data_IF_039297084248
#
_entry.id   IF_039297084248
#
_cell.length_a   1.000
_cell.length_b   1.000
_cell.length_c   1.000
_cell.angle_alpha   90.00
_cell.angle_beta   90.00
_cell.angle_gamma   90.00
#
_symmetry.space_group_name_H-M   'P 1'
#
loop_
_entity.id
_entity.type
_entity.pdbx_description
1 polymer ?
#
# COMPACT_ATOMS: atom_id res chain seq x y z
N UNK A 1 -15.94 -0.77 -6.09
CA UNK A 1 -14.98 -1.52 -6.07
C UNK A 1 -14.67 -1.93 -4.51
N UNK A 2 -15.30 -3.09 -3.77
CA UNK A 2 -14.85 -3.20 -2.68
C UNK A 2 -13.48 -3.27 -2.14
N UNK A 3 -12.89 -2.53 -0.89
CA UNK A 3 -12.21 -2.49 -0.42
C UNK A 3 -11.25 -3.92 0.04
N UNK A 4 -10.19 -3.99 -0.75
CA UNK A 4 -9.07 -4.97 -0.15
C UNK A 4 -9.02 -5.60 0.62
N UNK A 5 -9.65 -5.59 1.25
CA UNK A 5 -8.97 -6.31 3.65
C UNK A 5 -7.70 -7.46 3.27
N UNK A 6 -6.71 -7.46 3.76
CA UNK A 6 -5.95 -8.53 4.12
C UNK A 6 -6.84 -9.04 5.43
N UNK A 7 -7.71 -9.90 5.14
CA UNK A 7 -8.85 -10.48 6.19
C UNK A 7 -8.38 -11.60 6.53
N UNK A 8 -7.03 -12.29 5.59
CA UNK A 8 -6.60 -13.31 5.72
C UNK A 8 -4.74 -13.49 5.73
N UNK A 9 -4.30 -14.23 6.56
CA UNK A 9 -2.33 -14.32 6.37
C UNK A 9 -2.32 -14.22 5.16
N UNK A 10 -0.86 -14.08 4.78
CA UNK A 10 -0.38 -14.25 3.29
C UNK A 10 -0.02 -16.08 3.48
N UNK A 11 -0.22 -17.05 2.23
CA UNK A 11 0.17 -17.65 2.33
C UNK A 11 2.06 -17.60 2.16
N UNK A 12 2.66 -18.92 2.57
CA UNK A 12 3.93 -18.59 2.24
C UNK A 12 4.45 -18.00 0.49
N UNK A 13 3.93 -19.01 -0.52
CA UNK A 13 3.95 -18.56 -1.65
C UNK A 13 3.60 -17.56 -2.34
N UNK A 14 2.80 -16.40 -1.41
CA UNK A 14 2.07 -15.04 -1.93
C UNK A 14 3.47 -14.08 -0.88
N UNK A 15 3.55 -14.67 -0.02
CA UNK A 15 4.92 -13.92 0.52
C UNK A 15 6.25 -14.17 -0.27
N UNK A 16 6.08 -15.20 -0.39
CA UNK A 16 7.74 -15.39 -1.64
C UNK A 16 7.32 -14.50 -3.20
N UNK A 17 6.23 -14.71 -3.67
CA UNK A 17 6.10 -13.91 -4.77
C UNK A 17 5.91 -11.88 -4.51
N UNK A 18 5.65 -11.76 -3.46
CA UNK A 18 5.71 -10.25 -3.23
C UNK A 18 7.13 -9.90 -2.97
N UNK A 19 7.93 -10.56 -2.26
CA UNK A 19 9.47 -10.14 -1.98
C UNK A 19 10.06 -10.55 -3.53
N UNK A 20 9.84 -11.72 -4.17
CA UNK A 20 10.43 -11.37 -5.31
C UNK A 20 10.39 -10.35 -6.03
N UNK A 21 8.89 -10.10 -6.72
CA UNK A 21 8.15 -8.94 -7.51
C UNK A 21 8.70 -7.76 -6.76
N UNK A 22 9.21 -7.64 -5.35
CA UNK A 22 9.67 -5.88 -5.15
C UNK A 22 11.10 -6.61 -5.11
N UNK A 23 11.68 -6.73 -4.61
CA UNK A 23 12.73 -7.20 -4.22
C UNK A 23 12.89 -6.78 -3.08
N UNK A 24 12.45 -6.84 -2.26
CA UNK A 24 12.05 -5.90 -0.76
C UNK A 24 11.59 -6.99 0.35
N UNK A 25 11.61 -6.85 1.27
CA UNK A 25 11.23 -8.74 2.20
C UNK A 25 10.07 -8.11 2.61
N UNK A 26 9.04 -9.08 3.13
CA UNK A 26 7.76 -8.25 3.92
C UNK A 26 7.99 -7.51 5.04
N UNK A 27 8.92 -7.61 5.49
CA UNK A 27 8.88 -7.02 7.29
C UNK A 27 9.02 -5.13 6.82
N UNK A 28 9.67 -4.86 5.69
CA UNK A 28 9.89 -3.68 5.07
C UNK A 28 8.63 -3.02 5.07
N UNK A 29 7.85 -3.49 4.90
CA UNK A 29 6.08 -3.15 4.71
C UNK A 29 5.86 -1.53 5.06
N UNK A 30 6.95 -1.82 6.76
CA UNK A 30 6.43 -0.67 7.49
C UNK A 30 7.44 -0.07 7.42
N UNK A 31 8.44 0.62 6.50
CA UNK A 31 9.71 0.95 6.17
C UNK A 31 9.23 2.13 5.80
N UNK A 32 9.06 3.68 6.42
CA UNK A 32 8.68 4.94 5.22
C UNK A 32 10.19 5.14 4.58
N UNK A 33 11.08 4.76 4.57
CA UNK A 33 12.35 5.33 3.47
C UNK A 33 12.47 4.48 2.35
N UNK A 34 11.44 3.53 2.58
CA UNK A 34 11.82 2.64 1.38
C UNK A 34 10.65 2.73 0.01
N UNK A 35 10.93 3.10 -0.96
CA UNK A 35 10.19 2.57 -2.29
C UNK A 35 9.44 1.51 -2.37
N UNK A 36 7.84 1.53 -1.99
CA UNK A 36 7.19 0.58 -1.57
C UNK A 36 6.52 0.30 -2.85
N UNK A 37 6.35 1.00 -4.34
CA UNK A 37 5.62 0.77 -5.35
C UNK A 37 5.71 -0.61 -6.15
N UNK A 38 6.30 -1.34 -6.38
CA UNK A 38 6.61 -2.49 -6.76
C UNK A 38 5.97 -3.55 -5.92
N UNK A 39 6.29 -3.45 -4.00
CA UNK A 39 5.94 -4.17 -3.01
C UNK A 39 4.34 -3.69 -3.14
N UNK A 40 3.37 -2.40 -3.15
CA UNK A 40 2.05 -2.34 -3.48
C UNK A 40 1.42 -3.01 -4.66
N UNK A 41 2.26 -2.84 -6.03
CA UNK A 41 1.92 -3.81 -7.23
C UNK A 41 1.92 -5.11 -6.57
N UNK A 42 2.82 -5.46 -6.41
CA UNK A 42 3.32 -7.52 -5.82
C UNK A 42 1.73 -7.59 -5.09
N UNK A 43 1.03 -6.84 -3.93
CA UNK A 43 0.56 -7.28 -2.47
C UNK A 43 -0.46 -6.69 -3.73
N UNK A 44 -1.06 -6.11 -3.92
CA UNK A 44 -2.59 -6.31 -4.53
C UNK A 44 -2.81 -6.93 -5.71
N UNK A 45 -1.47 -7.42 -6.83
CA UNK A 45 -1.64 -8.63 -7.45
C UNK A 45 -2.28 -9.71 -6.86
N UNK A 46 -1.26 -10.22 -5.93
CA UNK A 46 -2.20 -11.40 -4.67
C UNK A 46 -3.64 -10.92 -4.41
N UNK A 47 -4.08 -10.20 -3.83
CA UNK A 47 -5.48 -9.60 -3.32
C UNK A 47 -6.30 -9.75 -4.24
N UNK A 48 -5.91 -8.93 -5.84
CA UNK A 48 -7.15 -9.24 -6.81
C UNK A 48 -6.66 -10.90 -7.39
N UNK A 49 -5.50 -11.60 -7.14
CA UNK A 49 -5.94 -12.98 -8.03
C UNK A 49 -6.80 -13.67 -6.27
N UNK A 50 -7.04 -13.37 -5.21
CA UNK A 50 -7.72 -14.42 -4.56
C UNK A 50 -9.12 -14.14 -4.86
N UNK A 51 -9.63 -12.92 -5.71
CA UNK A 51 -10.72 -12.69 -6.16
C UNK A 51 -11.08 -13.24 -7.34
N UNK A 52 -10.05 -13.04 -8.08
CA UNK A 52 -10.11 -13.01 -9.95
C UNK A 52 -8.90 -14.17 -10.24
N UNK A 53 -9.10 -15.41 -10.15
CA UNK A 53 -7.67 -16.35 -10.40
C UNK A 53 -6.74 -16.27 -11.25
N UNK A 54 -7.43 -15.56 -12.59
CA UNK A 54 -6.71 -14.91 -13.61
C UNK A 54 -6.17 -13.43 -13.61
N UNK A 55 -5.94 -13.08 -12.65
CA UNK A 55 -5.34 -11.88 -12.19
C UNK A 55 -3.87 -11.61 -12.69
N UNK A 56 -3.27 -10.54 -13.34
CA UNK A 56 -1.63 -10.31 -13.52
C UNK A 56 -1.65 -9.49 -13.28
N UNK A 57 -0.08 -9.41 -12.86
CA UNK A 57 0.47 -8.56 -12.52
C UNK A 57 0.57 -6.62 -13.55
N UNK A 58 0.38 -7.35 -14.60
CA UNK A 58 0.22 -6.26 -15.84
C UNK A 58 -1.07 -5.50 -15.47
N UNK A 59 -2.15 -6.69 -15.30
CA UNK A 59 -3.41 -5.78 -14.71
C UNK A 59 -3.56 -4.99 -13.56
N UNK A 60 -2.61 -4.86 -12.55
CA UNK A 60 -2.43 -4.21 -11.27
C UNK A 60 -1.72 -2.74 -12.06
N UNK A 61 -0.76 -3.12 -13.06
CA UNK A 61 -0.05 -1.82 -13.22
C UNK A 61 -0.54 -1.10 -14.23
N UNK A 62 -2.08 -1.32 -14.82
CA UNK A 62 -2.59 -0.70 -15.41
C UNK A 62 -3.75 -0.02 -14.46
N UNK A 63 -3.89 -0.20 -13.66
CA UNK A 63 -4.34 0.52 -12.41
C UNK A 63 -3.88 2.15 -12.62
N UNK A 64 -4.51 3.04 -12.28
CA UNK A 64 -4.29 3.99 -12.20
C UNK A 64 -4.51 4.31 -10.56
N UNK A 65 -3.20 5.41 -9.93
CA UNK A 65 -2.74 5.14 -8.90
C UNK A 65 -3.74 5.52 -7.64
N UNK A 66 -4.91 6.30 -8.17
CA UNK A 66 -5.90 6.62 -7.04
C UNK A 66 -6.76 5.56 -6.81
N UNK A 67 -6.76 4.23 -7.44
CA UNK A 67 -7.55 3.26 -7.56
C UNK A 67 -6.99 2.44 -6.51
N UNK A 68 -5.25 2.12 -6.85
CA UNK A 68 -4.70 1.44 -5.68
C UNK A 68 -4.36 2.09 -4.39
N UNK A 69 -4.48 3.33 -4.19
CA UNK A 69 -4.98 4.13 -2.94
C UNK A 69 -6.24 3.52 -2.32
N UNK A 70 -7.30 3.65 -2.77
CA UNK A 70 -8.28 3.46 -2.43
C UNK A 70 -8.56 1.18 -1.91
N UNK A 71 -7.71 0.63 -2.61
CA UNK A 71 -7.56 -0.76 -2.89
C UNK A 71 -6.96 -1.28 -1.02
N UNK A 72 -5.56 -0.59 -1.26
CA UNK A 72 -4.93 -0.43 0.41
C UNK A 72 -5.68 0.95 0.59
N UNK A 73 -5.67 0.21 2.42
CA UNK A 73 -6.16 1.23 2.72
C UNK A 73 -4.82 2.22 3.26
N UNK A 74 -4.47 3.05 2.60
CA UNK A 74 -3.14 4.00 2.73
C UNK A 74 -3.92 4.91 2.97
N UNK A 75 -4.93 4.92 3.68
CA UNK A 75 -5.78 6.57 4.02
C UNK A 75 -5.52 7.11 5.28
N UNK A 76 -4.38 6.64 6.20
CA UNK A 76 -3.61 7.28 7.07
C UNK A 76 -3.03 7.97 6.14
N UNK A 77 -2.88 9.32 6.86
CA UNK A 77 -1.62 10.29 5.84
C UNK A 77 0.08 10.08 6.46
N UNK A 78 0.06 8.90 7.34
CA UNK A 78 0.94 8.78 7.65
C UNK A 78 1.84 7.39 6.92
N UNK A 79 0.90 6.52 5.85
CA UNK A 79 1.26 5.90 5.42
C UNK A 79 1.79 6.49 3.67
N UNK A 80 0.68 7.51 3.45
CA UNK A 80 1.50 8.51 2.21
C UNK A 80 2.59 8.91 2.63
N UNK A 81 2.59 10.12 3.33
CA UNK A 81 4.43 10.17 4.05
C UNK A 81 5.23 9.45 4.22
N UNK A 82 4.55 8.00 4.69
CA UNK A 82 5.53 7.02 4.17
C UNK A 82 5.75 6.45 3.42
N UNK A 83 5.28 7.06 1.85
CA UNK A 83 5.99 6.38 0.39
C UNK A 83 6.28 8.12 0.39
N UNK A 84 6.51 8.86 0.36
CA UNK A 84 6.97 10.21 0.26
C UNK A 84 6.43 10.96 -1.09
N UNK A 85 4.58 10.92 -0.63
CA UNK A 85 4.04 10.99 -2.02
C UNK A 85 2.92 11.95 -1.25
N UNK A 86 2.86 12.10 -0.04
CA UNK A 86 2.34 13.69 0.70
C UNK A 86 3.60 14.14 1.82
N UNK A 87 3.45 16.01 1.49
CA UNK A 87 4.25 16.77 2.08
C UNK A 87 3.70 16.44 3.75
N UNK A 88 4.30 16.48 4.81
CA UNK A 88 4.25 16.77 6.60
C UNK A 88 3.17 17.89 6.52
N UNK A 89 2.05 18.35 6.57
CA UNK A 89 1.15 19.26 6.55
C UNK A 89 1.77 19.26 8.04
N UNK A 90 2.66 20.22 8.58
CA UNK A 90 3.08 20.87 9.72
C UNK A 90 1.58 21.79 10.20
N UNK A 91 0.60 20.45 11.11
CA UNK A 91 -0.59 21.55 11.80
C UNK A 91 0.09 22.17 12.87
N UNK A 92 -0.20 23.51 12.36
CA UNK A 92 0.31 24.56 13.53
C UNK A 92 -0.83 24.76 14.73
N UNK A 93 -0.43 23.81 16.00
CA UNK A 93 -1.24 24.29 16.74
C UNK A 93 -1.31 25.17 17.16
N UNK A 94 -2.70 26.44 16.93
CA UNK A 94 -2.38 27.65 17.57
C UNK A 94 -3.16 27.76 19.22
N UNK A 95 -2.67 27.09 20.08
CA UNK A 95 -2.91 27.04 21.27
C UNK A 95 -2.46 28.61 22.08
N UNK A 96 -3.45 29.18 22.47
CA UNK A 96 -3.40 30.44 23.31
C UNK A 96 -3.65 31.48 22.14
N UNK A 97 -4.98 32.68 22.41
CA UNK A 97 -5.10 32.97 24.08
C UNK A 97 -6.78 33.35 24.00
N UNK A 98 -6.96 32.55 25.53
CA UNK A 98 -7.95 33.57 25.88
C UNK A 98 -7.88 35.48 26.38
N UNK A 99 -8.36 35.70 26.28
CA UNK A 99 -9.00 37.49 26.63
C UNK A 99 -10.05 38.06 26.23
#
# INVERSE_FOLDING_TARGET
MDKLTIDSPLTLGEIEFVEDTSGLAIETMGDPERPKMKFVIALVTVLKRREDGDWTIKNTRELAFTDLQKLIDLGDDSTLLALGIAEEVEVADEATKSD
#
